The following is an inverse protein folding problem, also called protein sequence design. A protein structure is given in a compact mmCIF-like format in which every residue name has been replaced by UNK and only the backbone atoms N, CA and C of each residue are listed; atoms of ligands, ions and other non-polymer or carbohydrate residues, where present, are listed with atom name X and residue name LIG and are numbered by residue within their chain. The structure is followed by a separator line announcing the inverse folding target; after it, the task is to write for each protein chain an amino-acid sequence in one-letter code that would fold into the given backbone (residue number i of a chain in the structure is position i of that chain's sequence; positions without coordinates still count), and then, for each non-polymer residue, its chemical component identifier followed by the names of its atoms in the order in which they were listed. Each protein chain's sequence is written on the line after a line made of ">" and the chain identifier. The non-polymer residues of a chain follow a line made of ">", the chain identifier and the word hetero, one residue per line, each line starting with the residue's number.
data_IF_793015997308
#
_entry.id   IF_793015997308
#
_cell.length_a   1.000
_cell.length_b   1.000
_cell.length_c   1.000
_cell.angle_alpha   90.00
_cell.angle_beta   90.00
_cell.angle_gamma   90.00
#
_symmetry.space_group_name_H-M   'P 1'
#
loop_
_entity.id
_entity.type
_entity.pdbx_description
1 polymer ?
#
# COMPACT_ATOMS: atom_id res chain seq x y z
N UNK A 1 -21.02 4.42 8.57
CA UNK A 1 -19.79 4.74 9.27
C UNK A 1 -18.94 5.55 8.43
N UNK A 2 -18.48 6.52 9.16
CA UNK A 2 -17.35 7.28 8.60
C UNK A 2 -15.73 6.52 8.54
N UNK A 3 -15.24 7.15 7.44
CA UNK A 3 -14.04 6.41 6.90
C UNK A 3 -13.14 5.91 8.29
N UNK A 4 -12.63 7.22 8.82
CA UNK A 4 -11.69 7.02 9.72
C UNK A 4 -12.44 5.86 11.07
N UNK A 5 -13.64 5.50 11.46
CA UNK A 5 -13.73 4.78 12.16
C UNK A 5 -13.72 3.08 11.22
N UNK A 6 -13.72 3.29 10.25
CA UNK A 6 -13.84 1.97 9.36
C UNK A 6 -12.48 1.71 9.41
N UNK A 7 -11.23 2.83 9.19
CA UNK A 7 -9.75 2.70 9.12
C UNK A 7 -9.22 1.75 10.57
N UNK A 8 -9.87 2.62 11.24
CA UNK A 8 -9.45 1.94 12.60
C UNK A 8 -9.70 0.69 13.11
N UNK A 9 -11.66 0.26 12.51
CA UNK A 9 -11.91 -0.71 12.91
C UNK A 9 -11.22 -2.18 12.18
N UNK A 10 -10.48 -1.68 11.09
CA UNK A 10 -9.91 -2.47 10.43
C UNK A 10 -8.36 -2.65 10.85
N UNK A 11 -7.70 -1.24 11.34
CA UNK A 11 -6.70 -1.61 12.15
C UNK A 11 -6.30 -2.19 12.91
N UNK A 12 -7.32 -2.24 13.72
CA UNK A 12 -7.68 -3.49 15.26
C UNK A 12 -7.25 -4.76 15.21
N UNK A 13 -8.22 -5.07 13.84
CA UNK A 13 -8.16 -6.32 13.19
C UNK A 13 -6.77 -7.07 13.11
N UNK A 14 -6.14 -5.93 12.13
CA UNK A 14 -4.98 -6.66 11.47
C UNK A 14 -3.70 -6.29 12.51
N UNK A 15 -3.91 -5.52 13.69
CA UNK A 15 -2.54 -4.97 14.23
C UNK A 15 -2.53 -6.52 15.45
N UNK A 16 -3.59 -7.24 15.85
CA UNK A 16 -4.00 -8.08 16.72
C UNK A 16 -3.51 -9.40 16.26
N UNK A 17 -3.98 -9.74 14.97
CA UNK A 17 -3.60 -10.57 13.85
C UNK A 17 -2.24 -11.18 13.64
N UNK A 18 -1.39 -10.25 13.10
CA UNK A 18 -0.27 -9.60 13.02
C UNK A 18 0.37 -10.34 14.15
N UNK A 19 0.37 -9.55 15.06
CA UNK A 19 1.10 -9.93 15.88
C UNK A 19 1.13 -11.49 16.77
N UNK A 20 -0.02 -12.19 16.39
CA UNK A 20 -0.63 -13.16 16.44
C UNK A 20 0.40 -14.31 15.23
N UNK A 21 0.43 -13.57 14.77
CA UNK A 21 1.78 -14.83 13.18
C UNK A 21 2.52 -14.57 13.41
N UNK A 22 3.48 -13.31 13.69
CA UNK A 22 4.63 -13.30 14.36
C UNK A 22 5.46 -14.39 15.30
N UNK A 23 4.34 -13.84 16.71
CA UNK A 23 4.34 -14.94 17.74
C UNK A 23 4.57 -16.39 17.42
N UNK A 24 3.69 -16.66 16.45
CA UNK A 24 3.63 -18.17 16.16
C UNK A 24 4.71 -19.06 15.35
N UNK A 25 5.70 -17.80 15.15
CA UNK A 25 6.46 -18.10 14.06
C UNK A 25 7.67 -19.25 15.05
N UNK A 26 7.30 -20.43 16.14
CA UNK A 26 8.18 -21.20 16.95
C UNK A 26 9.12 -21.92 16.38
N UNK A 27 10.43 -21.20 17.03
CA UNK A 27 12.18 -21.65 16.67
C UNK A 27 12.68 -20.43 16.00
N UNK A 28 11.94 -19.90 15.58
CA UNK A 28 12.32 -18.67 14.90
C UNK A 28 13.52 -17.50 16.04
N UNK A 29 14.35 -17.26 15.28
CA UNK A 29 15.41 -16.12 16.72
C UNK A 29 14.90 -14.93 17.03
N UNK A 30 14.59 -15.04 18.47
CA UNK A 30 13.52 -14.07 18.94
C UNK A 30 13.88 -12.52 18.65
N UNK A 31 14.99 -12.09 18.88
CA UNK A 31 15.63 -11.06 17.87
C UNK A 31 15.17 -10.30 17.03
N UNK A 32 15.06 -11.45 15.69
CA UNK A 32 14.86 -10.47 14.50
C UNK A 32 13.38 -10.95 14.51
N UNK A 33 12.51 -11.81 15.35
CA UNK A 33 10.89 -11.59 15.75
C UNK A 33 10.91 -10.03 16.28
N UNK A 34 11.36 -9.55 16.83
CA UNK A 34 11.61 -8.24 17.62
C UNK A 34 11.52 -7.20 16.72
N UNK A 35 12.96 -7.26 15.89
CA UNK A 35 12.91 -6.50 14.95
C UNK A 35 11.41 -6.41 13.76
N UNK A 36 11.22 -7.35 13.36
CA UNK A 36 9.92 -7.58 12.58
C UNK A 36 8.70 -6.79 13.01
N UNK A 37 8.79 -7.27 14.50
CA UNK A 37 7.59 -6.31 15.55
C UNK A 37 7.53 -4.99 15.60
N UNK A 38 8.82 -4.73 15.89
CA UNK A 38 9.00 -3.02 15.60
C UNK A 38 8.48 -2.13 14.55
N UNK A 39 9.24 -3.13 13.31
CA UNK A 39 8.56 -2.47 11.63
C UNK A 39 6.63 -2.38 11.49
N UNK A 40 6.35 -3.46 11.90
CA UNK A 40 5.31 -4.17 12.00
C UNK A 40 4.15 -2.85 12.23
N UNK A 41 4.39 -2.74 13.58
CA UNK A 41 3.91 -1.61 14.85
C UNK A 41 4.34 -0.47 14.87
N UNK A 42 4.93 -0.26 13.85
CA UNK A 42 5.58 1.40 13.55
C UNK A 42 4.11 2.49 12.72
N UNK A 43 3.37 2.15 12.72
CA UNK A 43 1.99 2.44 13.01
C UNK A 43 1.39 3.09 11.44
N UNK A 44 0.66 2.67 11.00
CA UNK A 44 -0.27 3.74 10.19
C UNK A 44 -1.74 3.03 10.25
N UNK A 45 -2.16 4.10 8.85
CA UNK A 45 -4.00 3.80 8.71
C UNK A 45 -4.52 2.30 8.33
N UNK A 46 -3.34 1.50 7.87
CA UNK A 46 -3.49 0.21 7.96
C UNK A 46 -4.53 0.50 6.51
N UNK A 47 -4.45 0.88 5.69
CA UNK A 47 -4.69 1.12 4.37
C UNK A 47 -5.50 0.15 3.29
N UNK A 48 -4.15 -0.39 3.15
CA UNK A 48 -4.19 -1.98 2.32
C UNK A 48 -4.86 -3.21 3.35
N UNK A 49 -4.80 -3.50 4.35
CA UNK A 49 -5.65 -4.34 5.18
C UNK A 49 -7.55 -3.94 5.28
N UNK A 50 -7.41 -2.11 5.03
CA UNK A 50 -8.79 -1.84 5.14
C UNK A 50 -9.81 -2.19 3.72
N UNK A 51 -8.51 -2.10 2.67
CA UNK A 51 -9.03 -2.63 1.37
C UNK A 51 -9.46 -4.37 1.04
N UNK A 52 -8.50 -5.08 1.50
CA UNK A 52 -8.46 -6.42 1.61
C UNK A 52 -10.05 -6.99 2.22
N UNK A 53 -10.21 -6.39 3.59
CA UNK A 53 -11.21 -6.62 3.98
C UNK A 53 -12.59 -6.58 3.86
N UNK A 54 -12.42 -4.79 3.14
CA UNK A 54 -14.03 -4.30 2.56
C UNK A 54 -14.15 -5.22 1.20
N UNK A 55 -13.22 -5.46 0.59
CA UNK A 55 -13.68 -6.39 -0.53
C UNK A 55 -14.27 -7.97 -0.27
N UNK A 56 -13.81 -8.16 0.82
CA UNK A 56 -14.05 -9.20 1.04
C UNK A 56 -15.75 -9.16 1.52
N UNK A 57 -15.79 -8.52 2.52
CA UNK A 57 -16.84 -7.92 2.90
C UNK A 57 -18.15 -7.60 2.11
N UNK A 58 -17.45 -6.51 0.50
CA UNK A 58 -18.28 -6.96 -0.62
C UNK A 58 -18.59 -7.93 -0.96
N UNK A 59 -17.62 -9.25 -1.17
CA UNK A 59 -18.37 -10.57 -1.98
C UNK A 59 -18.72 -11.25 -1.14
N UNK A 60 -18.90 -11.40 0.30
CA UNK A 60 -19.68 -11.92 0.77
C UNK A 60 -20.33 -11.80 2.32
N UNK A 61 -20.10 -10.91 2.50
CA UNK A 61 -20.75 -10.00 3.60
C UNK A 61 -19.96 -10.43 5.47
N UNK A 62 -18.77 -10.94 5.30
CA UNK A 62 -17.58 -11.09 6.19
C UNK A 62 -16.55 -10.32 5.51
N UNK A 63 -15.74 -9.68 6.48
CA UNK A 63 -14.44 -9.52 6.03
C UNK A 63 -13.77 -10.38 7.04
N UNK A 64 -13.99 -11.31 7.35
CA UNK A 64 -12.87 -12.55 7.64
C UNK A 64 -12.33 -13.06 7.36
N UNK A 65 -12.57 -13.93 6.18
CA UNK A 65 -12.22 -14.56 5.41
C UNK A 65 -10.92 -13.94 4.49
N UNK A 66 -10.73 -12.88 4.45
CA UNK A 66 -9.54 -11.92 4.03
C UNK A 66 -8.47 -11.65 4.64
N UNK A 67 -8.77 -11.89 6.48
CA UNK A 67 -7.52 -11.47 7.33
C UNK A 67 -6.52 -12.01 6.82
N UNK A 68 -6.02 -13.03 7.02
CA UNK A 68 -4.88 -13.22 6.39
C UNK A 68 -4.26 -12.66 5.41
N UNK A 69 -4.65 -12.25 3.95
CA UNK A 69 -4.49 -11.60 3.21
C UNK A 69 -4.25 -10.07 3.52
N UNK A 70 -4.72 -9.62 4.56
CA UNK A 70 -4.43 -8.65 4.98
C UNK A 70 -3.30 -8.31 5.77
N UNK A 71 -3.29 -9.51 6.26
CA UNK A 71 -2.11 -9.14 7.29
C UNK A 71 -0.62 -9.49 6.74
N UNK A 72 -0.97 -10.46 5.44
CA UNK A 72 0.14 -10.82 4.45
C UNK A 72 0.24 -9.49 3.80
N UNK A 73 -0.35 -8.78 2.66
CA UNK A 73 -0.32 -7.31 2.61
C UNK A 73 0.36 -5.95 3.06
N UNK A 74 0.01 -6.10 4.08
CA UNK A 74 0.46 -5.44 5.59
C UNK A 74 2.32 -5.77 6.05
N UNK A 75 2.19 -7.08 5.92
CA UNK A 75 3.96 -7.34 5.60
C UNK A 75 4.68 -7.28 4.82
N UNK A 76 3.98 -7.30 3.73
CA UNK A 76 4.48 -6.97 2.11
C UNK A 76 4.67 -5.62 2.33
N UNK A 77 3.84 -4.83 2.48
CA UNK A 77 4.24 -3.26 2.73
C UNK A 77 5.33 -3.11 3.11
N UNK A 78 5.14 -3.64 4.96
CA UNK A 78 5.89 -3.16 5.92
C UNK A 78 7.38 -3.48 5.16
N UNK A 79 7.83 -4.80 5.30
CA UNK A 79 9.22 -5.39 4.31
C UNK A 79 9.47 -4.23 3.04
N UNK A 80 9.17 -3.78 2.27
CA UNK A 80 9.23 -2.91 1.25
C UNK A 80 9.67 -1.41 1.58
N UNK A 81 9.11 -1.27 2.79
CA UNK A 81 9.65 0.34 3.14
C UNK A 81 10.89 -0.33 4.23
N UNK A 82 11.03 -1.07 5.16
CA UNK A 82 12.63 -1.73 5.82
C UNK A 82 13.31 -1.86 4.80
N UNK A 83 13.54 -1.99 3.58
CA UNK A 83 14.60 -2.09 2.78
C UNK A 83 14.25 -1.26 1.36
N UNK A 84 13.24 -0.44 1.55
CA UNK A 84 13.73 1.19 0.35
C UNK A 84 14.28 1.89 1.55
N UNK A 85 14.22 2.07 2.85
CA UNK A 85 14.72 3.07 4.24
C UNK A 85 16.49 2.62 4.12
N UNK A 86 17.02 1.34 3.50
CA UNK A 86 18.39 0.80 3.52
C UNK A 86 19.71 2.03 2.77
N UNK A 87 20.56 2.06 4.01
CA UNK A 87 21.56 3.26 2.65
C UNK A 87 21.73 3.09 0.93
N UNK A 88 21.50 1.44 0.56
CA UNK A 88 21.45 1.73 -0.73
C UNK A 88 20.32 2.14 -1.63
N UNK A 89 19.17 2.66 -0.80
CA UNK A 89 18.20 2.71 -1.82
C UNK A 89 18.06 4.14 -0.99
N UNK A 90 16.72 4.57 -0.49
CA UNK A 90 16.13 5.87 0.34
C UNK A 90 17.13 6.77 1.41
N UNK A 91 18.12 5.78 2.21
CA UNK A 91 19.14 6.26 2.90
C UNK A 91 18.45 6.84 3.86
N UNK A 92 17.20 6.30 4.46
CA UNK A 92 16.23 7.53 5.57
C UNK A 92 16.43 6.91 7.13
N UNK A 93 16.45 7.82 7.82
CA UNK A 93 16.93 7.42 8.82
C UNK A 93 15.51 7.66 9.63
N UNK A 94 14.49 8.24 9.11
CA UNK A 94 13.26 8.52 10.12
C UNK A 94 12.17 7.76 9.49
N UNK A 95 11.21 6.73 10.08
CA UNK A 95 10.16 6.70 9.09
C UNK A 95 8.69 6.38 10.32
N UNK A 96 7.86 7.15 9.98
CA UNK A 96 6.67 7.43 10.86
C UNK A 96 6.77 7.35 12.50
N UNK A 97 7.81 8.76 12.35
CA UNK A 97 8.05 9.29 13.56
C UNK A 97 8.95 8.23 14.56
N UNK A 98 9.42 7.23 13.72
CA UNK A 98 10.35 6.60 14.59
C UNK A 98 11.49 6.15 13.71
N UNK A 99 12.83 5.85 14.23
CA UNK A 99 14.10 5.75 13.89
C UNK A 99 14.16 4.47 12.91
N UNK A 100 14.54 4.48 11.54
CA UNK A 100 14.32 3.30 10.26
C UNK A 100 14.97 1.90 11.17
N UNK A 101 14.55 0.79 10.65
CA UNK A 101 15.22 -0.33 10.83
C UNK A 101 16.86 -0.43 11.34
N UNK A 102 17.18 -0.14 10.14
CA UNK A 102 18.68 -0.09 9.96
C UNK A 102 19.49 0.68 10.82
N UNK A 103 19.06 2.33 11.26
CA UNK A 103 19.64 2.64 12.28
C UNK A 103 19.59 2.29 13.81
N UNK A 104 18.16 1.22 14.11
CA UNK A 104 18.53 0.75 15.34
C UNK A 104 19.25 -0.76 15.70
N UNK A 105 19.32 -1.27 14.29
CA UNK A 105 19.58 -2.85 14.94
C UNK A 105 20.56 -3.21 13.64
N UNK A 106 20.78 -2.23 13.09
CA UNK A 106 21.83 -2.25 11.16
C UNK A 106 21.47 -2.68 10.16
N UNK A 107 22.25 -2.72 9.18
CA UNK A 107 21.65 -3.11 8.03
C UNK A 107 21.87 -4.28 7.60
N UNK A 108 21.99 -5.26 8.09
CA UNK A 108 22.17 -6.70 8.06
C UNK A 108 20.71 -7.50 8.65
N UNK A 109 20.72 -7.09 9.54
CA UNK A 109 19.32 -7.25 10.50
C UNK A 109 17.99 -6.66 9.89
N UNK A 110 18.68 -5.81 9.26
CA UNK A 110 16.87 -5.10 8.82
C UNK A 110 16.70 -5.66 7.43
N UNK A 111 17.65 -6.53 6.69
CA UNK A 111 17.58 -6.38 5.26
C UNK A 111 16.92 -8.02 5.42
N UNK A 112 17.46 -8.73 6.80
CA UNK A 112 16.64 -10.20 7.13
C UNK A 112 15.49 -9.96 7.60
N UNK A 113 14.90 -8.66 8.24
CA UNK A 113 13.95 -8.71 8.90
C UNK A 113 12.92 -8.56 7.51
N UNK A 114 13.38 -7.63 6.53
CA UNK A 114 12.21 -7.29 5.58
C UNK A 114 12.07 -8.66 4.76
N UNK A 115 13.13 -9.89 5.05
CA UNK A 115 12.97 -10.86 3.98
C UNK A 115 12.15 -11.75 4.74
N UNK A 116 12.14 -12.22 5.66
CA UNK A 116 11.12 -12.52 7.24
C UNK A 116 9.69 -12.19 7.12
N UNK A 117 9.98 -10.85 7.03
CA UNK A 117 8.25 -10.13 6.61
C UNK A 117 7.85 -10.77 4.89
N UNK A 118 8.88 -10.30 3.76
CA UNK A 118 8.13 -11.02 2.88
C UNK A 118 7.69 -12.30 2.57
N UNK A 119 8.64 -13.76 3.31
CA UNK A 119 8.20 -14.90 3.48
C UNK A 119 7.35 -15.24 4.15
N UNK A 120 7.07 -14.30 5.47
CA UNK A 120 5.88 -14.88 6.57
C UNK A 120 4.54 -14.30 5.50
N UNK A 121 4.60 -13.75 5.20
CA UNK A 121 3.14 -13.24 3.92
C UNK A 121 3.03 -14.53 3.05
N UNK A 122 3.70 -14.98 2.56
CA UNK A 122 3.31 -16.45 1.70
C UNK A 122 2.87 -17.17 2.55
N UNK A 123 3.62 -17.44 3.83
CA UNK A 123 2.98 -18.57 4.55
C UNK A 123 1.81 -18.38 5.26
N UNK A 124 1.65 -16.79 5.64
CA UNK A 124 0.18 -16.61 6.36
C UNK A 124 -1.41 -16.60 5.22
N UNK A 125 -1.14 -15.92 3.77
CA UNK A 125 -1.97 -16.06 3.17
C UNK A 125 -2.18 -17.34 2.67
N UNK A 126 -1.04 -18.22 2.76
CA UNK A 126 -0.99 -19.66 2.15
C UNK A 126 -2.11 -20.55 3.05
N UNK A 127 -2.28 -19.99 4.20
CA UNK A 127 -3.26 -21.58 4.98
C UNK A 127 -4.53 -20.91 4.96
N UNK A 128 -4.80 -20.41 3.95
CA UNK A 128 -6.15 -19.88 3.04
C UNK A 128 -6.59 -21.11 1.93
N UNK A 129 -5.72 -21.31 1.33
CA UNK A 129 -5.80 -22.53 0.29
C UNK A 129 -5.87 -22.18 -1.28
N UNK A 130 -6.18 -20.75 -1.03
CA UNK A 130 -6.72 -19.88 -2.18
C UNK A 130 -5.27 -20.14 -3.26
N UNK A 131 -4.81 -20.15 -4.35
CA UNK A 131 -3.99 -20.41 -4.75
C UNK A 131 -4.03 -19.28 -6.16
N UNK A 132 -5.27 -18.47 -6.07
CA UNK A 132 -5.37 -17.23 -7.36
C UNK A 132 -4.78 -16.04 -5.70
N UNK A 133 -5.27 -15.84 -5.23
CA UNK A 133 -4.97 -15.25 -4.26
C UNK A 133 -3.27 -15.19 -3.65
N UNK A 134 -2.37 -16.02 -3.66
CA UNK A 134 -1.25 -16.45 -3.52
C UNK A 134 -0.54 -16.04 -4.82
N UNK A 135 -0.78 -16.13 -5.87
CA UNK A 135 -0.75 -15.61 -7.06
C UNK A 135 -0.60 -14.51 -7.62
N UNK A 136 -1.55 -13.52 -7.08
CA UNK A 136 -1.78 -12.11 -7.51
C UNK A 136 -0.81 -11.52 -6.26
N UNK A 137 -0.62 -11.89 -4.88
CA UNK A 137 0.31 -11.41 -4.12
C UNK A 137 1.36 -11.42 -4.40
N UNK A 138 2.26 -12.41 -5.49
CA UNK A 138 3.39 -12.90 -5.76
C UNK A 138 3.66 -12.06 -7.20
N UNK A 139 2.91 -11.63 -7.91
CA UNK A 139 3.08 -10.92 -9.08
C UNK A 139 2.60 -9.49 -8.59
N UNK A 140 1.96 -9.05 -7.97
CA UNK A 140 1.55 -7.76 -7.27
C UNK A 140 3.33 -6.87 -6.82
N UNK A 141 4.03 -8.11 -5.57
CA UNK A 141 4.51 -7.70 -5.15
C UNK A 141 6.14 -7.70 -5.74
N UNK A 142 6.26 -8.82 -6.53
CA UNK A 142 7.38 -9.40 -7.81
C UNK A 142 7.55 -7.52 -8.77
N UNK A 143 8.64 -8.62 -9.85
CA UNK A 143 8.87 -7.37 -11.12
C UNK A 143 7.94 -7.18 -11.78
N UNK A 144 7.16 -8.06 -11.70
CA UNK A 144 5.72 -7.33 -12.30
C UNK A 144 5.08 -6.09 -11.76
N UNK A 145 5.32 -5.87 -10.67
CA UNK A 145 4.40 -4.81 -9.53
C UNK A 145 5.22 -3.74 -8.85
N UNK A 146 5.66 -4.15 -7.44
CA UNK A 146 5.92 -3.03 -6.27
C UNK A 146 7.57 -3.44 -6.63
N UNK A 147 8.36 -4.52 -6.78
CA UNK A 147 9.79 -4.61 -6.86
C UNK A 147 10.22 -3.94 -8.32
N UNK A 148 9.31 -4.21 -9.49
CA UNK A 148 9.70 -3.69 -10.85
C UNK A 148 9.41 -1.87 -10.95
N UNK A 149 8.59 -1.87 -10.09
CA UNK A 149 8.31 -0.24 -10.01
C UNK A 149 9.13 0.54 -9.17
N UNK A 150 9.92 -0.34 -8.15
CA UNK A 150 11.30 0.66 -7.21
C UNK A 150 12.37 0.51 -8.10
N UNK A 151 12.23 -0.75 -9.13
CA UNK A 151 13.65 -0.55 -9.99
C UNK A 151 13.16 0.71 -10.91
N UNK A 152 12.21 1.03 -11.55
CA UNK A 152 11.92 1.90 -12.56
C UNK A 152 12.04 3.18 -11.54
N UNK A 153 11.90 3.73 -10.35
CA UNK A 153 12.11 4.37 -9.78
C UNK A 153 13.42 5.17 -9.12
N UNK A 154 13.96 4.01 -9.42
CA UNK A 154 15.76 4.08 -8.60
C UNK A 154 16.13 4.55 -10.04
N UNK A 155 16.05 3.63 -11.14
CA UNK A 155 16.82 3.90 -12.22
C UNK A 155 16.43 5.56 -13.07
N UNK A 156 15.48 6.14 -12.32
CA UNK A 156 14.36 7.44 -12.94
C UNK A 156 15.42 8.85 -12.17
N UNK A 157 15.72 8.56 -11.24
CA UNK A 157 16.23 9.72 -10.14
C UNK A 157 17.60 10.28 -10.77
N UNK A 158 17.33 11.77 -10.75
CA UNK A 158 18.34 12.65 -11.55
C UNK A 158 18.14 12.46 -12.96
N UNK A 159 16.96 12.06 -13.54
CA UNK A 159 16.35 12.30 -15.11
C UNK A 159 15.65 12.79 -15.20
N UNK A 160 15.18 13.53 -16.70
CA UNK A 160 14.01 13.44 -16.96
C UNK A 160 13.07 12.57 -17.32
N UNK A 161 11.97 12.26 -16.92
CA UNK A 161 11.37 11.73 -17.47
C UNK A 161 9.97 11.69 -18.15
N UNK A 162 9.07 11.41 -19.04
CA UNK A 162 8.12 11.38 -19.93
C UNK A 162 6.68 11.24 -18.40
N UNK A 163 5.52 12.03 -18.70
CA UNK A 163 4.36 11.49 -17.62
C UNK A 163 3.69 10.14 -17.97
N UNK A 164 4.04 9.43 -19.38
CA UNK A 164 3.92 8.15 -19.19
C UNK A 164 4.53 6.78 -18.46
N UNK A 165 5.72 7.18 -18.50
CA UNK A 165 6.87 6.62 -17.52
C UNK A 165 6.75 6.90 -15.69
N UNK A 166 6.49 8.36 -15.56
CA UNK A 166 6.17 8.32 -14.64
C UNK A 166 4.84 7.93 -13.98
N UNK A 167 3.79 7.27 -15.00
CA UNK A 167 2.36 6.78 -15.06
C UNK A 167 3.04 5.02 -14.63
N UNK A 168 3.73 4.62 -14.76
CA UNK A 168 4.25 3.12 -15.44
C UNK A 168 5.28 3.13 -13.96
N UNK A 169 6.04 3.80 -13.63
CA UNK A 169 6.76 3.65 -12.24
C UNK A 169 5.50 3.90 -11.08
N UNK A 170 4.64 4.93 -10.96
CA UNK A 170 3.56 5.09 -9.94
C UNK A 170 2.48 3.54 -10.11
N UNK A 171 2.28 3.43 -11.21
CA UNK A 171 1.16 2.48 -11.19
C UNK A 171 2.22 0.76 -10.95
N UNK A 172 2.97 0.68 -10.50
CA UNK A 172 3.71 -0.49 -10.17
C UNK A 172 4.20 -0.35 -8.95
N UNK A 173 5.03 0.63 -8.56
CA UNK A 173 5.34 0.67 -7.05
C UNK A 173 4.58 0.71 -6.15
N UNK A 174 3.17 1.76 -5.88
CA UNK A 174 2.10 1.86 -5.82
C UNK A 174 0.98 1.18 -6.17
N UNK A 175 0.53 1.21 -6.74
CA UNK A 175 -0.86 1.00 -7.78
C UNK A 175 -1.16 -0.58 -7.52
N UNK A 176 0.18 -1.28 -7.58
CA UNK A 176 0.09 -2.70 -8.20
C UNK A 176 -0.75 -3.19 -6.68
N UNK A 177 0.11 -3.18 -5.69
CA UNK A 177 -0.21 -3.69 -4.08
C UNK A 177 -1.60 -3.21 -3.21
N UNK A 178 -1.87 -1.83 -4.14
CA UNK A 178 -3.20 -1.31 -3.76
C UNK A 178 -4.60 -2.24 -4.59
N UNK A 179 -4.20 -2.38 -5.48
CA UNK A 179 -4.88 -2.94 -6.51
C UNK A 179 -5.51 -4.80 -6.28
N UNK A 180 -3.93 -5.24 -6.06
CA UNK A 180 -4.27 -6.61 -5.15
C UNK A 180 -4.74 -6.62 -3.67
N UNK A 181 -4.83 -5.49 -3.20
CA UNK A 181 -5.27 -5.57 -1.56
C UNK A 181 -6.78 -6.14 -1.92
N UNK A 182 -7.40 -5.13 -3.13
CA UNK A 182 -9.28 -5.25 -3.28
C UNK A 182 -9.23 -6.65 -4.07
N UNK A 183 -8.31 -6.91 -4.77
CA UNK A 183 -8.42 -8.44 -5.52
C UNK A 183 -8.24 -9.39 -4.51
N UNK A 184 -7.15 -9.73 -3.82
CA UNK A 184 -7.29 -10.37 -2.58
C UNK A 184 -8.52 -10.71 -1.65
N UNK A 185 -8.66 -9.43 -1.30
CA UNK A 185 -10.09 -9.70 -0.45
C UNK A 185 -11.70 -10.29 -0.91
N UNK A 186 -11.75 -9.81 -2.64
CA UNK A 186 -12.67 -10.74 -3.16
C UNK A 186 -12.58 -12.12 -3.52
N UNK A 187 -11.09 -12.59 -3.78
CA UNK A 187 -10.71 -13.66 -4.20
C UNK A 187 -10.57 -14.86 -2.57
N UNK A 188 -10.39 -14.25 -1.58
CA UNK A 188 -10.74 -14.79 -0.41
C UNK A 188 -11.90 -14.84 0.03
N UNK A 189 -13.00 -14.08 0.05
CA UNK A 189 -14.37 -13.74 -0.24
C UNK A 189 -15.29 -14.71 -1.33
N UNK A 190 -14.31 -15.44 -2.23
CA UNK A 190 -15.39 -16.14 -3.24
C UNK A 190 -16.00 -15.40 -4.03
N UNK A 191 -15.08 -14.07 -4.15
CA UNK A 191 -16.75 -13.09 -5.28
C UNK A 191 -16.23 -13.41 -7.05
N UNK A 192 -17.37 -13.00 -7.29
CA UNK A 192 -17.73 -13.34 -8.80
C UNK A 192 -16.10 -12.29 -10.12
N UNK A 193 -16.35 -13.19 -11.16
CA UNK A 193 -14.95 -12.19 -12.15
C UNK A 193 -15.67 -11.14 -12.23
N UNK A 194 -17.01 -10.73 -12.15
CA UNK A 194 -17.57 -9.39 -12.10
C UNK A 194 -16.81 -8.24 -11.45
N UNK A 195 -17.27 -8.91 -10.13
CA UNK A 195 -16.60 -8.03 -8.92
C UNK A 195 -15.37 -7.93 -9.10
N UNK A 196 -14.37 -9.13 -9.28
CA UNK A 196 -12.79 -8.73 -9.38
C UNK A 196 -12.60 -8.08 -10.29
N UNK A 197 -13.07 -7.91 -11.87
CA UNK A 197 -12.73 -6.60 -12.60
C UNK A 197 -13.30 -5.35 -12.64
N UNK A 198 -14.39 -5.54 -11.68
CA UNK A 198 -15.08 -3.50 -11.02
C UNK A 198 -14.13 -3.66 -10.36
N UNK A 199 -13.18 -4.56 -8.97
CA UNK A 199 -12.35 -4.09 -8.29
C UNK A 199 -10.93 -3.82 -8.59
N UNK A 200 -10.67 -4.70 -9.66
CA UNK A 200 -9.76 -4.12 -10.33
C UNK A 200 -9.26 -2.58 -11.11
N UNK A 201 -10.67 -2.06 -11.98
CA UNK A 201 -10.34 -0.98 -12.70
C UNK A 201 -10.75 0.00 -11.25
N UNK A 202 -11.65 -0.27 -10.05
CA UNK A 202 -11.71 0.56 -8.98
C UNK A 202 -9.87 0.52 -8.56
N UNK A 203 -9.01 -0.13 -8.26
CA UNK A 203 -7.95 -0.34 -7.45
C UNK A 203 -6.96 0.43 -8.65
N UNK A 204 -7.14 0.52 -9.64
CA UNK A 204 -6.21 1.12 -10.63
C UNK A 204 -6.47 2.52 -10.68
N UNK A 205 -7.47 3.08 -10.62
CA UNK A 205 -7.51 4.61 -10.51
C UNK A 205 -7.28 4.71 -8.89
N UNK A 206 -7.67 4.45 -8.04
CA UNK A 206 -7.22 4.57 -6.46
C UNK A 206 -5.50 4.89 -6.54
N UNK A 207 -4.96 3.89 -7.24
CA UNK A 207 -3.64 4.01 -6.38
C UNK A 207 -2.71 5.24 -7.62
N UNK A 208 -3.55 5.31 -8.90
CA UNK A 208 -3.42 6.39 -9.43
C UNK A 208 -3.76 7.56 -8.70
N UNK A 209 -4.51 7.91 -8.22
CA UNK A 209 -5.34 8.99 -7.57
C UNK A 209 -4.47 9.62 -6.77
N UNK A 210 -4.08 8.08 -5.25
CA UNK A 210 -3.88 8.13 -4.43
C UNK A 210 -2.04 8.65 -4.50
N UNK A 211 -1.22 8.78 -5.80
CA UNK A 211 -0.40 9.31 -6.26
C UNK A 211 -0.14 10.82 -6.40
N UNK A 212 -1.15 10.59 -6.98
CA UNK A 212 -0.98 12.58 -7.92
C UNK A 212 -1.67 13.21 -6.58
N UNK A 213 -2.30 12.77 -5.24
CA UNK A 213 -2.70 13.55 -4.45
C UNK A 213 -1.42 13.74 -3.95
N UNK A 214 -0.43 12.32 -3.39
CA UNK A 214 0.25 12.79 -2.39
C UNK A 214 1.57 13.60 -2.97
N UNK A 215 1.81 13.23 -4.45
CA UNK A 215 2.74 14.77 -5.07
C UNK A 215 2.09 16.18 -4.90
N UNK A 216 0.72 16.64 -4.46
CA UNK A 216 0.41 17.47 -4.75
C UNK A 216 0.65 18.05 -3.59
N UNK A 217 -0.21 17.31 -2.22
CA UNK A 217 0.36 17.53 -1.04
C UNK A 217 1.79 18.16 -0.75
N UNK A 218 2.71 17.39 -1.18
CA UNK A 218 4.33 17.01 -0.80
C UNK A 218 4.81 18.69 -1.87
N UNK A 219 3.72 19.25 -2.30
CA UNK A 219 4.19 20.79 -3.10
C UNK A 219 3.41 21.79 -2.08
N UNK A 220 2.20 21.51 -1.98
CA UNK A 220 1.09 22.21 -1.42
C UNK A 220 0.57 22.07 0.32
N UNK A 221 1.64 21.67 0.60
CA UNK A 221 1.27 20.80 2.53
C UNK A 221 2.23 21.57 3.52
N UNK A 222 1.69 21.82 4.57
CA UNK A 222 2.48 21.89 5.31
C UNK A 222 3.85 21.29 6.10
N UNK A 223 4.91 21.04 6.45
CA UNK A 223 6.06 20.26 6.95
C UNK A 223 5.92 19.73 8.05
N UNK A 224 5.02 20.24 9.07
CA UNK A 224 4.48 19.86 10.01
C UNK A 224 3.29 18.58 10.07
N UNK A 225 2.30 18.90 8.94
CA UNK A 225 1.42 17.56 9.07
C UNK A 225 1.83 16.26 7.87
N UNK A 226 2.59 16.62 6.97
CA UNK A 226 2.86 15.03 6.44
C UNK A 226 3.95 14.44 7.39
N UNK A 227 4.70 14.64 8.16
CA UNK A 227 5.58 13.61 8.86
C UNK A 227 6.88 13.05 7.90
N UNK A 228 7.07 14.54 6.74
CA UNK A 228 8.24 13.87 5.90
C UNK A 228 8.77 15.29 5.62
N UNK A 229 9.76 15.32 5.54
CA UNK A 229 10.66 16.93 5.37
C UNK A 229 9.91 16.81 4.07
N UNK A 230 9.32 18.31 3.67
CA UNK A 230 9.23 18.79 2.76
C UNK A 230 9.74 19.27 1.58
N UNK A 231 9.89 18.95 0.29
CA UNK A 231 11.11 19.48 -0.79
C UNK A 231 11.91 18.22 -0.81
N UNK A 232 11.95 17.08 -0.40
CA UNK A 232 12.94 15.94 0.07
C UNK A 232 12.74 15.50 -2.41
N UNK A 233 11.66 15.43 -2.43
CA UNK A 233 11.43 14.62 -4.52
C UNK A 233 12.59 15.80 -4.66
N UNK A 234 12.11 17.09 -4.59
CA UNK A 234 12.82 18.36 -5.33
C UNK A 234 14.40 18.18 -5.22
N UNK A 235 14.99 17.69 -4.08
CA UNK A 235 16.44 17.67 -3.56
C UNK A 235 16.59 16.37 -4.11
N UNK A 236 16.00 15.16 -4.41
CA UNK A 236 16.53 14.00 -5.03
C UNK A 236 16.11 14.36 -6.81
N UNK A 237 15.71 14.73 -7.14
CA UNK A 237 15.00 15.04 -8.31
C UNK A 237 14.40 14.16 -9.12
N UNK A 238 13.59 13.99 -8.14
CA UNK A 238 12.33 12.51 -8.56
C UNK A 238 11.04 13.60 -9.35
N UNK A 239 10.77 12.98 -10.58
CA UNK A 239 9.35 13.59 -11.07
C UNK A 239 8.21 13.39 -10.69
N UNK A 240 7.10 14.51 -10.22
CA UNK A 240 6.26 14.38 -9.79
C UNK A 240 5.27 15.07 -11.14
N UNK A 241 3.84 14.66 -10.10
CA UNK A 241 2.91 15.21 -11.55
C UNK A 241 2.65 16.62 -11.31
N UNK A 242 2.67 16.98 -10.38
CA UNK A 242 3.15 18.79 -10.64
C UNK A 242 4.39 19.23 -10.90
N UNK A 243 5.51 19.17 -11.32
CA UNK A 243 6.32 19.28 -11.82
C UNK A 243 6.45 19.19 -13.30
N UNK A 244 5.73 17.92 -13.86
CA UNK A 244 5.51 17.64 -15.41
C UNK A 244 4.48 17.99 -15.60
N UNK A 245 2.92 18.93 -15.16
CA UNK A 245 1.67 18.93 -15.37
C UNK A 245 1.54 20.88 -15.27
N UNK A 246 2.15 20.82 -13.77
CA UNK A 246 1.70 21.90 -13.03
C UNK A 246 0.50 21.74 -11.93
N UNK A 247 0.50 22.77 -11.48
CA UNK A 247 -0.41 21.87 -10.08
C UNK A 247 -2.29 21.86 -10.65
N UNK A 248 -2.37 23.08 -11.80
CA UNK A 248 -3.83 23.01 -11.93
C UNK A 248 -4.25 21.91 -13.03
N UNK A 249 -3.49 21.69 -13.84
CA UNK A 249 -3.79 19.78 -14.68
C UNK A 249 -3.62 18.76 -13.58
N UNK A 250 -2.53 18.62 -12.93
CA UNK A 250 -2.36 17.51 -11.82
C UNK A 250 -3.53 17.43 -10.70
N UNK A 251 -3.94 18.56 -10.55
CA UNK A 251 -5.67 18.57 -9.81
C UNK A 251 -6.92 18.00 -10.72
N UNK A 252 -6.82 18.39 -12.11
CA UNK A 252 -7.64 18.13 -12.94
C UNK A 252 -7.83 16.93 -13.47
N UNK A 253 -6.55 15.93 -13.15
CA UNK A 253 -6.09 14.55 -13.51
C UNK A 253 -6.56 13.50 -11.82
N UNK A 254 -6.36 14.36 -11.01
CA UNK A 254 -7.16 13.93 -10.09
C UNK A 254 -8.37 13.41 -9.53
N UNK A 255 -9.32 14.64 -10.23
CA UNK A 255 -10.59 14.62 -10.46
C UNK A 255 -10.77 13.80 -11.68
N UNK A 256 -10.79 13.58 -12.57
CA UNK A 256 -10.67 12.75 -13.69
C UNK A 256 -10.62 11.19 -13.26
N UNK A 257 -9.41 11.37 -12.54
CA UNK A 257 -9.41 9.65 -12.25
C UNK A 257 -10.21 9.34 -10.74
N UNK A 258 -10.80 10.34 -9.98
CA UNK A 258 -11.27 9.94 -9.26
C UNK A 258 -12.89 9.66 -9.43
N UNK A 259 -13.72 10.52 -11.11
CA UNK A 259 -14.54 10.37 -11.27
C UNK A 259 -14.61 8.73 -11.86
N UNK A 260 -13.82 8.13 -12.68
CA UNK A 260 -13.28 7.32 -13.23
C UNK A 260 -13.39 6.35 -12.42
N UNK A 261 -12.85 6.10 -11.46
CA UNK A 261 -12.92 5.42 -9.82
C UNK A 261 -14.19 5.06 -9.64
N UNK A 262 -15.02 6.08 -9.43
CA UNK A 262 -16.43 5.69 -8.85
C UNK A 262 -17.44 5.25 -10.10
N UNK A 263 -16.83 5.27 -11.16
CA UNK A 263 -17.29 5.32 -12.33
C UNK A 263 -17.69 3.45 -12.26
N UNK A 264 -16.26 2.50 -12.08
CA UNK A 264 -16.49 1.12 -11.82
C UNK A 264 -17.76 0.58 -11.04
N UNK A 265 -17.91 1.30 -9.82
CA UNK A 265 -18.66 1.05 -8.89
C UNK A 265 -20.10 1.23 -8.88
N UNK A 266 -20.66 1.24 -10.66
CA UNK A 266 -21.72 2.05 -10.93
C UNK A 266 -23.03 0.56 -10.68
N UNK A 267 -22.56 -0.71 -10.71
CA UNK A 267 -23.15 -1.51 -10.56
C UNK A 267 -23.72 -1.98 -9.35
N UNK A 268 -23.05 -1.68 -8.24
CA UNK A 268 -23.41 -2.22 -7.14
C UNK A 268 -24.26 -0.65 -6.12
N UNK A 269 -25.29 -0.99 -5.13
CA UNK A 269 -26.00 -0.58 -4.64
C UNK A 269 -24.74 -0.01 -3.44
N UNK A 270 -26.03 0.34 -2.16
CA UNK A 270 -25.05 1.02 -0.75
C UNK A 270 -24.01 0.36 -0.17
N UNK A 271 -23.69 -1.30 -0.53
CA UNK A 271 -22.71 -2.21 -0.08
C UNK A 271 -21.48 -1.41 -0.57
N UNK A 272 -21.30 -0.80 -1.47
CA UNK A 272 -20.36 0.07 -2.01
C UNK A 272 -19.81 1.31 -1.77
N UNK A 273 -20.92 1.87 -0.83
CA UNK A 273 -20.48 2.96 0.14
C UNK A 273 -19.26 3.60 0.19
N UNK A 274 -18.75 2.44 1.26
CA UNK A 274 -17.33 2.12 1.91
C UNK A 274 -16.44 2.89 0.64
N UNK A 275 -16.25 2.08 -0.30
CA UNK A 275 -15.25 2.53 -1.66
C UNK A 275 -15.52 3.91 -2.23
N UNK A 276 -16.91 4.07 -2.41
CA UNK A 276 -17.27 5.86 -2.78
C UNK A 276 -16.92 6.59 -1.70
N UNK A 277 -17.19 6.65 -0.62
CA UNK A 277 -16.13 7.90 0.40
C UNK A 277 -14.95 7.67 0.62
N UNK A 278 -13.93 6.39 -0.01
CA UNK A 278 -12.54 6.50 -0.01
C UNK A 278 -11.85 7.26 -0.85
N UNK A 279 -12.90 7.61 -2.24
CA UNK A 279 -12.30 8.49 -3.22
C UNK A 279 -12.80 9.23 -2.44
N UNK A 280 -13.33 10.32 -1.91
CA UNK A 280 -13.63 11.41 -1.17
C UNK A 280 -12.51 11.39 -0.21
N UNK A 281 -12.20 10.64 0.56
CA UNK A 281 -11.29 10.85 2.08
C UNK A 281 -9.82 10.98 1.01
N UNK A 282 -9.51 10.68 0.24
CA UNK A 282 -8.41 11.10 -0.53
C UNK A 282 -7.99 12.07 -1.02
N UNK A 283 -9.08 12.63 -2.00
CA UNK A 283 -9.60 13.96 -2.20
C UNK A 283 -9.34 15.08 -1.74
N UNK A 284 -9.73 15.19 -0.14
CA UNK A 284 -9.92 15.92 1.01
C UNK A 284 -8.77 15.34 2.46
N UNK A 285 -7.98 14.58 2.35
CA UNK A 285 -7.39 13.82 3.38
C UNK A 285 -5.92 15.67 2.89
N UNK A 286 -5.73 15.68 4.21
CA UNK A 286 -4.59 16.61 4.62
C UNK A 286 -3.38 16.24 5.16
N UNK A 287 -3.05 14.96 5.34
CA UNK A 287 -2.20 13.72 5.29
C UNK A 287 -2.63 13.06 4.79
#
# INVERSE_FOLDING_TARGET
>A
MDMNAFLNKCAAFDDTALETYIAACIGAPAALLDVMRYSVQAGWKRFRPALALGACELACGDPMPALPGACALEMIHTYSLIHDDLPAMDNDDMRRGKPTSHKIFGEAVAILAGDGLLTLAFQVIGQRGNLAAIHELARASGIEGMVGGQYLDTQAEGKAITLDALKEIHSKKTGALITASLRIGALLGDGSDHLLDCLTGYGEHLGLLFQITDDILDVTGDSAALGKTIGKDQEQGKATYPALLGLDQARALADETAAAALATLHSFGSEADIFRRLIDFLRHRNH
#
